data_IF_847017229835
#
_entry.id   IF_847017229835
#
_cell.length_a   1.000
_cell.length_b   1.000
_cell.length_c   1.000
_cell.angle_alpha   90.00
_cell.angle_beta   90.00
_cell.angle_gamma   90.00
#
_symmetry.space_group_name_H-M   'P 1'
#
loop_
_entity.id
_entity.type
_entity.pdbx_description
1 polymer ?
#
# COMPACT_ATOMS: atom_id res chain seq x y z
N UNK A 1 4.98 9.46 -11.52
CA UNK A 1 3.60 9.07 -11.11
C UNK A 1 3.44 7.70 -10.42
N UNK A 2 2.79 7.32 -9.18
CA UNK A 2 2.99 5.74 -9.54
C UNK A 2 1.65 5.21 -10.41
N UNK A 3 2.25 4.17 -11.27
CA UNK A 3 1.10 3.60 -11.97
C UNK A 3 0.00 3.21 -11.06
N UNK A 4 -1.61 2.70 -11.64
CA UNK A 4 -2.40 2.57 -10.71
C UNK A 4 -2.38 0.95 -10.37
N UNK A 5 -2.77 1.03 -9.06
CA UNK A 5 -2.91 -0.51 -8.57
C UNK A 5 -3.41 -1.51 -9.27
N UNK A 6 -3.11 -2.47 -9.38
CA UNK A 6 -3.43 -3.64 -10.16
C UNK A 6 -3.44 -5.07 -8.75
N UNK A 7 -4.27 -5.49 -8.83
CA UNK A 7 -4.91 -7.02 -7.95
C UNK A 7 -4.56 -8.28 -8.55
N UNK A 8 -3.89 -8.24 -9.93
CA UNK A 8 -3.72 -9.41 -10.35
C UNK A 8 -2.34 -9.59 -10.58
N UNK A 9 -1.30 -9.09 -10.18
CA UNK A 9 0.41 -9.62 -10.32
C UNK A 9 0.12 -10.55 -9.80
N UNK A 10 1.33 -11.58 -10.15
CA UNK A 10 1.60 -12.92 -10.32
C UNK A 10 2.90 -12.82 -9.70
N UNK A 11 3.42 -13.75 -8.73
CA UNK A 11 4.66 -13.92 -8.28
C UNK A 11 5.92 -13.90 -8.86
N UNK A 12 7.31 -13.60 -9.05
CA UNK A 12 8.55 -14.13 -9.66
C UNK A 12 8.00 -13.85 -11.24
N UNK A 13 7.28 -12.60 -11.59
CA UNK A 13 6.82 -11.36 -12.85
C UNK A 13 7.80 -10.34 -12.76
N UNK A 14 8.15 -9.73 -14.01
CA UNK A 14 8.80 -8.70 -14.26
C UNK A 14 7.33 -7.57 -13.92
N UNK A 15 6.03 -7.87 -13.99
CA UNK A 15 5.34 -7.30 -13.82
C UNK A 15 5.05 -7.17 -11.88
N UNK A 16 5.35 -7.62 -11.33
CA UNK A 16 5.45 -8.51 -9.74
C UNK A 16 6.52 -7.14 -9.38
N UNK A 17 7.31 -6.92 -9.62
CA UNK A 17 8.30 -6.24 -9.56
C UNK A 17 8.45 -4.81 -9.63
N UNK A 18 7.54 -4.76 -10.60
CA UNK A 18 7.55 -3.04 -11.72
C UNK A 18 6.37 -2.67 -11.43
N UNK A 19 5.41 -2.79 -11.24
CA UNK A 19 3.98 -2.48 -10.80
C UNK A 19 3.17 -2.72 -9.30
N UNK A 20 2.73 -1.52 -8.89
CA UNK A 20 1.86 -1.79 -7.49
C UNK A 20 0.65 -2.67 -6.96
N UNK A 21 1.02 -3.93 -6.46
CA UNK A 21 -0.02 -5.02 -6.11
C UNK A 21 -0.60 -4.04 -4.85
N UNK A 22 -2.27 -3.92 -5.16
CA UNK A 22 -3.10 -3.90 -4.08
C UNK A 22 -4.50 -4.57 -4.16
N UNK A 23 -4.66 -5.93 -3.57
CA UNK A 23 -5.80 -6.25 -3.52
C UNK A 23 -6.95 -5.63 -2.88
N UNK A 24 -8.41 -5.29 -3.49
CA UNK A 24 -9.37 -4.51 -2.84
C UNK A 24 -10.01 -4.69 -1.54
N UNK A 25 -9.84 -5.98 -1.65
CA UNK A 25 -10.23 -7.28 -0.37
C UNK A 25 -9.58 -6.75 0.84
N UNK A 26 -8.27 -6.76 0.91
CA UNK A 26 -7.76 -5.95 1.56
C UNK A 26 -8.22 -4.67 2.79
N UNK A 27 -9.11 -4.01 1.79
CA UNK A 27 -10.15 -2.90 2.72
C UNK A 27 -10.93 -3.51 3.18
N UNK A 28 -11.20 -3.25 4.66
CA UNK A 28 -11.59 -3.34 5.67
C UNK A 28 -12.88 -2.44 6.15
N UNK A 29 -13.68 -2.80 7.15
CA UNK A 29 -14.35 -1.96 7.78
C UNK A 29 -13.60 -0.98 8.61
N UNK A 30 -12.88 -1.43 9.32
CA UNK A 30 -12.01 -0.65 10.65
C UNK A 30 -10.52 -0.29 9.83
N UNK A 31 -9.87 -1.51 9.15
CA UNK A 31 -8.62 -1.25 9.26
C UNK A 31 -8.22 -1.92 7.80
N UNK A 32 -6.79 -1.48 7.40
CA UNK A 32 -6.77 -2.64 6.12
C UNK A 32 -5.03 -3.73 6.54
N UNK A 33 -5.70 -4.19 5.51
CA UNK A 33 -4.98 -5.79 5.91
C UNK A 33 -4.91 -6.76 4.67
N UNK A 34 -3.37 -6.96 4.37
CA UNK A 34 -3.25 -7.74 3.07
C UNK A 34 -2.36 -8.99 4.10
N UNK A 35 -1.84 -10.09 3.29
CA UNK A 35 -1.18 -10.85 3.11
C UNK A 35 0.13 -10.29 2.36
N UNK A 36 1.44 -10.18 2.70
CA UNK A 36 2.23 -9.56 2.36
C UNK A 36 3.24 -10.53 1.96
N UNK A 37 4.12 -10.69 0.69
CA UNK A 37 3.79 -9.76 -0.69
C UNK A 37 2.37 -10.38 -1.39
N UNK A 38 1.96 -11.26 -0.73
CA UNK A 38 0.71 -12.10 -2.20
C UNK A 38 -0.76 -11.05 -1.95
N UNK A 39 -1.16 -10.23 -1.45
CA UNK A 39 -1.91 -9.60 -1.40
C UNK A 39 -1.61 -8.06 -1.63
N UNK A 40 -0.38 -7.58 -0.78
CA UNK A 40 0.22 -6.32 -1.46
C UNK A 40 1.67 -6.32 -1.39
N UNK A 41 2.26 -5.44 -2.48
CA UNK A 41 3.93 -5.52 -2.72
C UNK A 41 3.92 -3.91 -2.50
N UNK A 42 5.27 -4.03 -1.96
CA UNK A 42 6.09 -2.92 -1.86
C UNK A 42 5.52 -1.77 -2.51
N UNK A 43 5.93 -1.94 -3.77
CA UNK A 43 4.80 -0.26 -4.53
C UNK A 43 3.66 -0.54 -3.99
N UNK A 44 2.74 -1.14 -3.95
CA UNK A 44 1.11 -1.40 -3.02
C UNK A 44 1.30 -0.57 -2.21
N UNK A 45 2.10 -0.54 -0.77
CA UNK A 45 2.37 0.46 -0.26
C UNK A 45 2.75 1.88 -0.40
N UNK A 46 3.84 2.02 -1.51
CA UNK A 46 4.31 3.28 -1.31
C UNK A 46 2.74 4.02 -2.38
N UNK A 47 2.35 3.37 -3.01
CA UNK A 47 0.54 3.95 -3.44
C UNK A 47 -0.63 4.34 -2.32
N UNK A 48 -0.74 3.43 -1.16
CA UNK A 48 -1.34 3.45 -0.37
C UNK A 48 -1.02 4.99 0.35
N UNK A 49 0.41 4.89 1.03
CA UNK A 49 1.01 6.58 1.18
C UNK A 49 0.53 7.25 0.48
N UNK A 50 0.71 7.50 -0.71
CA UNK A 50 0.29 8.80 -1.90
C UNK A 50 -1.05 8.71 -1.83
N UNK A 51 -1.96 7.59 -1.75
CA UNK A 51 -3.48 8.19 -1.59
C UNK A 51 -4.00 8.79 0.24
N UNK A 52 -3.30 8.47 1.41
CA UNK A 52 -3.32 9.07 2.69
C UNK A 52 -3.11 10.55 2.23
N UNK A 53 -1.93 10.90 1.73
CA UNK A 53 -1.15 12.36 1.35
C UNK A 53 -2.69 13.17 0.80
N UNK A 54 -2.96 12.29 -0.62
CA UNK A 54 -3.92 12.96 -1.17
C UNK A 54 -5.12 13.32 -0.67
N UNK A 55 -5.67 12.02 0.05
CA UNK A 55 -6.56 12.34 0.93
C UNK A 55 -6.72 13.54 1.81
N UNK A 56 -5.47 13.53 2.71
CA UNK A 56 -5.61 14.75 3.56
C UNK A 56 -5.62 16.11 2.83
N UNK A 57 -4.91 16.24 1.59
CA UNK A 57 -5.18 17.52 1.19
C UNK A 57 -6.27 17.67 0.85
N UNK A 58 -7.25 16.68 0.25
CA UNK A 58 -8.42 17.06 -0.05
C UNK A 58 -9.49 17.25 0.75
N UNK A 59 -9.25 16.76 1.97
CA UNK A 59 -9.88 16.92 3.00
C UNK A 59 -9.54 18.04 4.14
N UNK A 60 -8.26 19.30 3.46
CA UNK A 60 -7.76 20.73 3.83
C UNK A 60 -7.24 20.09 5.14
N UNK A 61 -6.27 18.64 5.62
CA UNK A 61 -5.51 18.84 7.05
C UNK A 61 -4.13 18.35 6.21
N UNK A 62 -3.40 18.83 7.12
CA UNK A 62 -1.78 19.29 7.28
C UNK A 62 -1.35 17.45 6.97
N UNK A 63 -0.47 17.18 5.48
CA UNK A 63 0.34 16.34 5.52
C UNK A 63 1.45 16.02 6.40
N UNK A 64 0.73 15.93 7.81
CA UNK A 64 1.78 15.21 9.07
C UNK A 64 1.44 14.16 9.86
N UNK A 65 2.05 13.02 9.33
CA UNK A 65 1.82 11.88 9.74
C UNK A 65 2.53 11.32 10.54
N UNK A 66 2.94 10.75 11.77
CA UNK A 66 3.21 10.25 12.69
C UNK A 66 3.16 8.34 12.25
N UNK A 67 4.16 7.88 11.67
CA UNK A 67 4.24 6.36 11.49
C UNK A 67 4.85 5.26 12.65
N UNK A 68 4.35 4.27 12.77
CA UNK A 68 5.04 3.34 13.76
C UNK A 68 4.51 1.84 13.08
N UNK A 69 5.39 1.36 13.59
CA UNK A 69 4.95 -0.40 13.34
C UNK A 69 5.30 -1.52 14.08
N UNK A 70 5.21 -2.68 13.84
CA UNK A 70 5.28 -3.99 14.96
C UNK A 70 6.57 -4.77 14.63
N UNK A 71 6.52 -5.76 14.98
CA UNK A 71 7.93 -6.79 15.21
C UNK A 71 7.98 -7.33 13.65
N UNK A 72 6.90 -7.41 12.84
CA UNK A 72 6.87 -8.21 12.03
C UNK A 72 8.20 -8.41 10.99
N UNK A 73 8.45 -9.42 10.30
CA UNK A 73 9.54 -9.30 9.46
C UNK A 73 9.67 -7.93 8.28
N UNK A 74 8.46 -7.96 7.60
CA UNK A 74 8.47 -7.47 6.26
C UNK A 74 8.02 -5.47 6.94
N UNK A 75 8.00 -5.65 8.81
CA UNK A 75 7.63 -4.36 9.31
C UNK A 75 9.00 -3.39 9.18
N UNK A 76 10.22 -3.03 8.28
CA UNK A 76 10.91 -2.34 8.62
C UNK A 76 11.02 -0.82 8.85
N UNK A 77 11.96 -0.49 9.95
CA UNK A 77 12.18 0.51 10.20
C UNK A 77 13.02 1.53 8.65
#
# INVERSE_FOLDING_TARGET
MLPKPRADLTYNTADFERLPLVKPTGFREYDARWLFPAEVNLMGLNAIGLCLATLAHKRGRPKRFVVGHDYRSYSSA
#
